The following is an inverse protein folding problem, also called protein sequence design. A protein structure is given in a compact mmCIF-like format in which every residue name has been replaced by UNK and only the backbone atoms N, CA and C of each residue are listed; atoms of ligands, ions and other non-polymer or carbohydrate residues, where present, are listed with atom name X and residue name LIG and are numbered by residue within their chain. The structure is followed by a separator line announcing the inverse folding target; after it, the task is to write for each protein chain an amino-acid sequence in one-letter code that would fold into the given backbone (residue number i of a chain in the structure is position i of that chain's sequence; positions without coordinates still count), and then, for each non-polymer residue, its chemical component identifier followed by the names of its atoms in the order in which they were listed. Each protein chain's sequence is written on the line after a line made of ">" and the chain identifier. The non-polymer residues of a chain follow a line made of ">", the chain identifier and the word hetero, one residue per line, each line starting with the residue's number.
data_IF_589394480616
#
_entry.id   IF_589394480616
#
_cell.length_a   1.000
_cell.length_b   1.000
_cell.length_c   1.000
_cell.angle_alpha   90.00
_cell.angle_beta   90.00
_cell.angle_gamma   90.00
#
_symmetry.space_group_name_H-M   'P 1'
#
loop_
_entity.id
_entity.type
_entity.pdbx_description
1 polymer ?
#
# COMPACT_ATOMS: atom_id res chain seq x y z
N UNK A 1 -12.37 27.88 -44.56
CA UNK A 1 -11.78 28.83 -43.67
C UNK A 1 -10.71 29.03 -43.19
N UNK A 2 -9.55 29.18 -43.36
CA UNK A 2 -8.36 28.98 -41.96
C UNK A 2 -8.43 29.97 -40.95
N UNK A 3 -8.45 29.43 -39.92
CA UNK A 3 -8.31 30.31 -38.73
C UNK A 3 -7.36 30.92 -38.29
N UNK A 4 -7.30 32.06 -38.79
CA UNK A 4 -5.75 32.76 -38.03
C UNK A 4 -5.48 32.66 -36.98
N UNK A 5 -4.20 32.32 -36.67
CA UNK A 5 -3.83 32.35 -35.15
C UNK A 5 -3.41 33.68 -34.55
N UNK A 6 -4.45 33.94 -33.98
CA UNK A 6 -4.01 35.15 -33.06
C UNK A 6 -3.13 35.09 -32.49
N UNK A 7 -1.73 36.22 -32.47
CA UNK A 7 -1.00 36.80 -31.98
C UNK A 7 -0.98 37.08 -30.42
N UNK A 8 -0.02 36.93 -29.76
CA UNK A 8 0.04 37.52 -28.11
C UNK A 8 0.05 39.02 -28.34
N UNK A 9 -0.90 39.46 -27.70
CA UNK A 9 -1.06 41.06 -27.35
C UNK A 9 -0.19 40.96 -26.57
N UNK A 10 0.51 42.23 -26.39
CA UNK A 10 1.37 43.14 -25.31
C UNK A 10 1.61 42.53 -23.83
N UNK A 11 0.13 42.94 -23.59
CA UNK A 11 -0.38 42.88 -21.94
C UNK A 11 0.11 40.96 -21.82
N UNK A 12 -0.12 40.00 -22.88
CA UNK A 12 -0.18 38.84 -22.38
C UNK A 12 1.05 38.30 -22.67
N UNK A 13 1.84 39.19 -23.03
CA UNK A 13 3.41 38.38 -23.05
C UNK A 13 4.36 39.29 -21.56
N UNK A 14 3.78 40.53 -21.38
CA UNK A 14 4.25 40.90 -19.55
C UNK A 14 3.76 39.95 -19.24
N UNK A 15 2.75 39.35 -19.21
CA UNK A 15 1.86 38.46 -18.28
C UNK A 15 2.80 37.24 -18.44
N UNK A 16 3.14 36.42 -19.07
CA UNK A 16 4.19 35.22 -19.27
C UNK A 16 5.36 35.84 -18.62
N UNK A 17 5.88 37.14 -18.98
CA UNK A 17 6.90 37.48 -18.77
C UNK A 17 6.85 37.38 -17.30
N UNK A 18 6.08 37.71 -16.33
CA UNK A 18 6.12 37.61 -14.95
C UNK A 18 5.75 36.13 -14.27
N UNK A 19 5.23 35.49 -15.12
CA UNK A 19 4.76 33.64 -14.86
C UNK A 19 6.48 33.19 -15.02
N UNK A 20 7.30 33.21 -15.97
CA UNK A 20 8.18 32.52 -15.89
C UNK A 20 9.30 33.35 -15.32
N UNK A 21 9.34 34.27 -14.98
CA UNK A 21 10.41 34.67 -13.70
C UNK A 21 9.87 33.93 -11.96
N UNK A 22 8.80 33.45 -12.17
CA UNK A 22 8.79 32.68 -10.63
C UNK A 22 8.81 30.88 -10.95
N UNK A 23 8.82 30.34 -12.08
CA UNK A 23 9.03 28.95 -12.28
C UNK A 23 10.56 28.95 -11.96
N UNK A 24 10.51 28.24 -11.09
CA UNK A 24 12.56 27.30 -11.09
C UNK A 24 12.24 26.03 -12.08
N UNK A 25 13.37 26.58 -13.01
CA UNK A 25 13.61 25.35 -14.46
C UNK A 25 14.18 24.10 -13.52
N UNK A 26 13.34 23.29 -13.42
CA UNK A 26 14.12 21.72 -12.87
C UNK A 26 15.30 21.60 -14.01
N UNK A 27 16.77 21.76 -13.58
CA UNK A 27 18.07 21.57 -14.52
C UNK A 27 17.94 20.31 -14.85
N UNK A 28 17.93 20.73 -16.28
CA UNK A 28 18.19 19.26 -16.96
C UNK A 28 19.30 18.18 -16.76
N UNK A 29 19.14 17.26 -16.20
CA UNK A 29 19.83 15.91 -15.70
C UNK A 29 20.86 16.00 -16.79
N UNK A 30 22.21 15.78 -16.31
CA UNK A 30 23.34 15.32 -17.08
C UNK A 30 23.23 13.90 -18.05
N UNK A 31 23.61 14.01 -19.03
CA UNK A 31 23.17 12.59 -19.84
C UNK A 31 24.20 11.31 -18.74
N UNK A 32 23.10 10.66 -18.11
CA UNK A 32 23.82 9.59 -17.29
C UNK A 32 24.69 9.13 -18.53
N UNK A 33 26.28 9.00 -18.31
CA UNK A 33 27.25 8.31 -18.96
C UNK A 33 27.32 7.21 -17.99
N UNK A 34 26.79 6.16 -18.47
CA UNK A 34 26.48 4.66 -18.34
C UNK A 34 27.61 3.91 -18.57
N UNK A 35 29.08 4.39 -17.84
CA UNK A 35 30.29 4.03 -17.91
C UNK A 35 30.44 2.05 -17.50
N UNK A 36 30.39 1.12 -18.12
CA UNK A 36 30.19 0.20 -17.84
C UNK A 36 31.12 -0.27 -16.47
N UNK A 37 31.23 -0.13 -15.06
CA UNK A 37 31.93 -0.26 -14.06
C UNK A 37 32.27 -2.09 -13.83
N UNK A 38 32.82 -2.42 -14.49
CA UNK A 38 33.29 -3.73 -14.34
C UNK A 38 33.21 -4.17 -13.29
N UNK A 39 32.15 -5.00 -13.15
CA UNK A 39 32.18 -5.58 -12.07
C UNK A 39 33.47 -6.38 -11.36
N UNK A 40 34.37 -6.57 -10.74
CA UNK A 40 35.39 -7.14 -10.27
C UNK A 40 34.93 -8.37 -9.72
N UNK A 41 35.07 -9.73 -10.31
CA UNK A 41 34.53 -11.02 -10.34
C UNK A 41 35.54 -11.50 -8.30
N UNK A 42 34.61 -11.06 -7.96
CA UNK A 42 35.63 -11.47 -6.22
C UNK A 42 35.80 -12.86 -6.27
N UNK A 43 36.91 -13.05 -6.58
CA UNK A 43 37.48 -14.69 -6.49
C UNK A 43 36.82 -15.54 -5.21
N UNK A 44 36.90 -16.61 -6.08
CA UNK A 44 35.96 -17.38 -4.90
C UNK A 44 36.98 -18.01 -3.80
N UNK A 45 36.99 -17.96 -2.73
CA UNK A 45 38.26 -18.70 -1.71
C UNK A 45 37.54 -19.98 -1.31
N UNK A 46 38.39 -20.77 -2.16
CA UNK A 46 37.84 -22.51 -1.81
C UNK A 46 38.09 -22.71 -0.45
N UNK A 47 36.93 -22.98 0.21
CA UNK A 47 36.93 -22.91 1.37
C UNK A 47 37.19 -24.80 2.09
N UNK A 48 38.42 -25.07 2.46
CA UNK A 48 38.81 -26.49 3.15
C UNK A 48 37.34 -26.99 3.25
N UNK A 49 37.40 -28.64 3.27
CA UNK A 49 35.55 -29.46 3.70
C UNK A 49 36.01 -28.94 5.42
N UNK A 50 34.76 -28.14 5.64
CA UNK A 50 34.73 -28.02 7.57
C UNK A 50 34.15 -29.34 7.68
N UNK A 51 34.98 -29.73 8.54
CA UNK A 51 34.54 -31.43 9.56
C UNK A 51 33.42 -31.04 10.07
N UNK A 52 32.18 -31.92 9.65
CA UNK A 52 30.52 -32.07 10.25
C UNK A 52 30.61 -32.53 11.54
N UNK A 53 30.76 -31.65 12.41
CA UNK A 53 30.59 -32.48 13.80
C UNK A 53 29.25 -32.52 14.01
N UNK A 54 28.62 -33.95 15.07
CA UNK A 54 27.48 -34.32 15.21
C UNK A 54 26.37 -33.43 15.63
N UNK A 55 25.31 -32.97 14.74
CA UNK A 55 24.44 -32.07 15.57
C UNK A 55 23.42 -33.56 16.14
N UNK A 56 22.79 -32.20 17.37
CA UNK A 56 21.94 -32.66 17.87
C UNK A 56 20.67 -31.57 17.72
N UNK A 57 19.21 -32.51 17.85
CA UNK A 57 18.20 -31.93 17.32
C UNK A 57 17.80 -30.88 18.84
N UNK A 58 16.93 -29.57 18.45
CA UNK A 58 17.36 -28.50 19.52
C UNK A 58 18.40 -27.92 19.99
N UNK A 59 19.98 -28.20 19.68
CA UNK A 59 21.35 -27.11 20.14
C UNK A 59 21.10 -26.34 19.55
N UNK A 60 20.58 -25.66 18.62
CA UNK A 60 20.17 -23.90 17.98
C UNK A 60 18.86 -23.98 18.56
N UNK A 61 17.90 -24.46 19.02
CA UNK A 61 16.67 -23.60 19.73
C UNK A 61 17.05 -22.71 20.91
N UNK A 62 17.72 -21.70 20.45
CA UNK A 62 17.83 -20.37 21.15
C UNK A 62 16.24 -19.85 22.28
N UNK A 63 16.41 -19.36 23.09
CA UNK A 63 14.93 -19.15 24.29
C UNK A 63 14.88 -17.85 23.40
N UNK A 64 15.09 -17.68 22.00
CA UNK A 64 14.30 -16.23 21.87
C UNK A 64 12.60 -16.55 21.78
N UNK A 65 12.14 -16.90 22.17
CA UNK A 65 10.72 -16.40 22.00
C UNK A 65 10.88 -15.00 22.19
N UNK A 66 10.48 -14.45 20.86
CA UNK A 66 10.28 -13.17 20.83
C UNK A 66 8.81 -13.15 20.83
N UNK A 67 8.15 -12.51 21.46
CA UNK A 67 6.73 -12.29 22.52
C UNK A 67 6.18 -11.86 20.85
N UNK A 68 4.59 -12.53 20.67
CA UNK A 68 4.55 -12.06 19.53
C UNK A 68 3.44 -10.44 19.64
N UNK A 69 4.74 -9.55 18.92
CA UNK A 69 4.20 -8.42 19.36
C UNK A 69 2.69 -8.03 18.75
N UNK A 70 1.78 -7.66 19.69
CA UNK A 70 1.16 -7.13 19.14
C UNK A 70 1.28 -6.54 17.96
N UNK A 71 0.31 -6.37 16.75
CA UNK A 71 0.65 -5.14 15.89
C UNK A 71 0.35 -4.06 16.10
N UNK A 72 1.36 -3.35 16.16
CA UNK A 72 0.96 -2.01 16.54
C UNK A 72 -0.05 -1.03 15.74
N UNK A 73 -0.64 -0.54 16.07
CA UNK A 73 -2.14 0.50 15.22
C UNK A 73 -1.61 1.61 15.37
N UNK A 74 -0.55 1.95 15.99
CA UNK A 74 -0.29 3.36 16.12
C UNK A 74 0.89 3.70 15.11
N UNK A 75 1.17 2.69 13.94
CA UNK A 75 2.12 3.23 12.73
C UNK A 75 0.46 3.54 11.69
N UNK A 76 0.95 4.84 12.08
CA UNK A 76 -0.11 5.25 11.45
C UNK A 76 0.29 5.28 9.53
N UNK A 77 -0.87 4.84 8.53
CA UNK A 77 -0.34 4.25 7.41
C UNK A 77 0.94 5.73 6.92
N UNK A 78 2.07 5.21 6.69
CA UNK A 78 3.23 5.76 6.14
C UNK A 78 3.13 7.46 5.16
N UNK A 79 3.61 8.53 6.01
CA UNK A 79 2.77 9.54 5.05
C UNK A 79 2.98 9.65 3.58
N UNK A 80 3.43 8.50 2.94
CA UNK A 80 3.18 7.85 1.52
C UNK A 80 1.97 7.71 0.64
N UNK A 81 0.95 8.94 0.95
CA UNK A 81 0.15 9.08 0.09
C UNK A 81 -0.27 7.97 -1.41
N UNK A 82 -1.32 7.00 -0.57
CA UNK A 82 -1.66 6.10 -1.55
C UNK A 82 -1.86 6.16 -2.97
N UNK A 83 -0.93 6.34 -3.68
CA UNK A 83 -1.40 6.85 -5.28
C UNK A 83 -2.15 7.66 -5.54
N UNK A 84 -2.82 8.73 -4.82
CA UNK A 84 -3.45 9.91 -5.07
C UNK A 84 -2.74 10.91 -4.56
N UNK A 85 -3.40 12.16 -5.03
CA UNK A 85 -3.24 13.76 -5.06
C UNK A 85 -3.29 13.80 -3.48
N UNK A 86 -2.48 14.87 -2.68
CA UNK A 86 -2.34 15.00 -1.64
C UNK A 86 -3.65 15.61 -1.08
N UNK A 87 -4.40 16.10 -1.68
CA UNK A 87 -5.42 17.39 -1.54
C UNK A 87 -6.85 15.83 -1.57
N UNK A 88 -6.54 15.20 -1.97
CA UNK A 88 -7.96 14.27 -1.97
C UNK A 88 -7.22 12.98 -1.00
N UNK A 89 -6.29 12.73 -0.60
CA UNK A 89 -5.93 11.65 0.63
C UNK A 89 -5.92 12.98 2.18
N UNK A 90 -5.77 13.96 2.10
CA UNK A 90 -6.10 15.22 3.28
C UNK A 90 -8.06 14.64 3.16
N UNK A 91 -8.57 14.79 2.60
CA UNK A 91 -10.05 14.39 2.16
C UNK A 91 -10.27 13.26 2.67
N UNK A 92 -10.09 12.31 2.64
CA UNK A 92 -10.10 11.11 2.46
C UNK A 92 -9.78 11.00 4.46
N UNK A 93 -8.34 11.20 4.81
CA UNK A 93 -8.72 11.10 5.99
C UNK A 93 -9.51 11.73 7.01
N UNK A 94 -10.43 13.57 6.45
CA UNK A 94 -11.05 14.24 7.15
C UNK A 94 -12.95 13.36 6.84
N UNK A 95 -13.01 12.22 6.14
CA UNK A 95 -14.06 11.83 5.84
C UNK A 95 -14.70 12.58 5.28
N UNK A 96 -14.35 13.45 4.16
CA UNK A 96 -15.06 14.49 3.28
C UNK A 96 -14.81 13.72 1.63
N UNK A 97 -14.80 12.51 1.63
CA UNK A 97 -14.50 11.91 0.37
C UNK A 97 -15.77 11.15 0.25
N UNK A 98 -16.56 11.18 -0.79
CA UNK A 98 -17.58 10.12 -0.61
C UNK A 98 -17.60 8.79 -1.14
N UNK A 99 -18.00 8.04 -0.55
CA UNK A 99 -17.95 6.19 -0.75
C UNK A 99 -18.16 5.68 -1.85
N UNK A 100 -18.32 5.54 -2.88
CA UNK A 100 -18.74 4.68 -4.21
C UNK A 100 -19.13 3.24 -3.67
N UNK A 101 -18.91 2.95 -2.83
CA UNK A 101 -19.48 1.46 -2.29
C UNK A 101 -18.99 0.98 -0.56
N UNK A 102 -19.87 0.07 -0.66
CA UNK A 102 -19.95 -0.36 1.16
C UNK A 102 -20.36 -2.31 0.81
N UNK A 103 -18.66 -2.77 1.74
CA UNK A 103 -19.02 -4.00 1.66
C UNK A 103 -19.35 -4.39 3.18
N UNK A 104 -20.57 -4.90 3.78
CA UNK A 104 -20.12 -5.69 5.08
C UNK A 104 -19.72 -7.22 5.40
N UNK A 105 -18.89 -6.88 6.28
CA UNK A 105 -18.78 -8.35 6.32
C UNK A 105 -18.77 -9.24 7.62
N UNK A 106 -19.95 -8.19 8.72
CA UNK A 106 -19.88 -8.60 9.87
C UNK A 106 -20.86 -10.25 9.88
N UNK A 107 -21.14 -10.81 10.87
CA UNK A 107 -21.03 -12.09 11.01
C UNK A 107 -20.30 -13.07 10.35
N UNK A 108 -19.82 -13.11 8.90
CA UNK A 108 -19.17 -13.67 8.37
C UNK A 108 -18.07 -14.58 9.12
N UNK A 109 -17.87 -15.85 8.31
CA UNK A 109 -16.16 -16.19 8.99
C UNK A 109 -15.52 -16.18 7.71
N UNK A 110 -14.55 -16.10 8.36
CA UNK A 110 -12.99 -15.31 7.66
C UNK A 110 -12.76 -16.16 6.35
N UNK A 111 -13.20 -17.94 5.44
CA UNK A 111 -13.11 -18.14 4.40
C UNK A 111 -14.72 -16.96 3.75
N UNK A 112 -15.43 -17.45 4.30
CA UNK A 112 -16.52 -16.64 3.43
C UNK A 112 -16.52 -14.84 3.24
N UNK A 113 -16.07 -14.36 3.73
CA UNK A 113 -15.71 -12.79 3.86
C UNK A 113 -14.46 -12.92 2.90
N UNK A 114 -13.32 -13.71 2.83
CA UNK A 114 -12.60 -13.66 1.75
C UNK A 114 -13.19 -13.71 0.66
N UNK A 115 -14.24 -14.64 0.15
CA UNK A 115 -14.77 -15.00 -1.10
C UNK A 115 -15.51 -13.75 -1.22
N UNK A 116 -16.50 -13.10 -0.63
CA UNK A 116 -17.00 -11.70 -0.77
C UNK A 116 -16.31 -10.67 -1.07
N UNK A 117 -14.81 -10.52 -0.51
CA UNK A 117 -14.37 -8.91 -0.67
C UNK A 117 -13.72 -9.79 -2.16
N UNK A 118 -13.38 -10.53 -2.71
CA UNK A 118 -12.56 -10.84 -4.05
C UNK A 118 -13.65 -10.44 -4.81
N UNK A 119 -15.06 -10.90 -4.82
CA UNK A 119 -16.00 -10.57 -5.55
C UNK A 119 -16.23 -9.26 -5.68
N UNK A 120 -16.20 -8.93 -4.50
CA UNK A 120 -16.48 -6.92 -4.38
C UNK A 120 -15.60 -6.26 -4.84
N UNK A 121 -14.68 -6.07 -4.88
CA UNK A 121 -12.98 -5.44 -5.36
C UNK A 121 -12.82 -5.80 -6.50
N UNK A 122 -13.25 -6.95 -7.68
CA UNK A 122 -13.33 -6.98 -8.86
C UNK A 122 -14.42 -6.62 -9.18
N UNK A 123 -15.74 -6.71 -8.46
CA UNK A 123 -16.66 -5.68 -9.62
C UNK A 123 -16.48 -4.28 -9.43
N UNK A 124 -16.12 -3.84 -7.99
CA UNK A 124 -15.98 -2.47 -7.89
C UNK A 124 -14.88 -1.94 -8.57
N UNK A 125 -13.56 -2.73 -9.16
CA UNK A 125 -12.84 -2.23 -10.09
C UNK A 125 -13.57 -1.92 -11.82
N UNK A 126 -14.25 -3.11 -12.27
CA UNK A 126 -15.14 -3.15 -13.48
C UNK A 126 -15.91 -2.33 -13.47
N UNK A 127 -16.61 -1.94 -12.50
CA UNK A 127 -17.01 -0.74 -12.05
C UNK A 127 -16.99 1.07 -11.92
N UNK A 128 -15.18 0.85 -12.36
CA UNK A 128 -14.23 2.45 -12.11
C UNK A 128 -14.72 2.70 -10.79
N UNK A 129 -15.16 2.10 -9.54
CA UNK A 129 -14.90 2.79 -8.20
C UNK A 129 -13.76 3.16 -7.65
N UNK A 130 -12.95 4.08 -7.04
CA UNK A 130 -12.04 4.52 -6.81
C UNK A 130 -12.04 4.71 -4.73
N UNK A 131 -13.54 4.85 -3.91
CA UNK A 131 -13.25 4.45 -2.80
C UNK A 131 -14.28 3.19 -2.27
N UNK A 132 -13.65 2.74 -1.81
CA UNK A 132 -14.80 1.38 -0.97
C UNK A 132 -14.64 1.19 0.52
N UNK A 133 -16.03 1.40 1.14
CA UNK A 133 -15.68 0.97 2.23
C UNK A 133 -16.11 -0.21 2.83
N UNK A 134 -15.23 -1.33 3.47
CA UNK A 134 -15.28 -2.73 3.63
C UNK A 134 -15.29 -2.64 5.65
N UNK A 135 -16.62 -2.92 5.85
CA UNK A 135 -16.69 -3.08 7.14
C UNK A 135 -16.73 -4.83 7.90
N UNK A 136 -15.19 -4.85 8.81
CA UNK A 136 -15.04 -5.89 8.82
C UNK A 136 -15.33 -6.46 10.39
N UNK A 137 -16.46 -5.68 11.66
CA UNK A 137 -16.48 -5.61 12.69
C UNK A 137 -15.58 -5.32 13.85
N UNK A 138 -15.73 -5.35 15.12
CA UNK A 138 -14.71 -5.27 15.87
C UNK A 138 -13.86 -6.65 16.14
N UNK A 139 -14.60 -7.50 16.15
CA UNK A 139 -14.08 -8.94 15.86
C UNK A 139 -14.27 -9.58 17.48
N UNK A 140 -14.27 -11.44 17.92
CA UNK A 140 -14.60 -11.73 19.40
C UNK A 140 -13.62 -12.75 18.68
N UNK A 141 -12.73 -12.95 20.23
CA UNK A 141 -11.47 -14.03 20.04
C UNK A 141 -12.19 -15.22 20.18
N UNK A 142 -13.57 -15.81 20.82
CA UNK A 142 -14.32 -16.96 20.79
C UNK A 142 -15.78 -17.01 20.42
N UNK A 143 -16.04 -17.77 19.52
CA UNK A 143 -17.61 -17.41 19.65
C UNK A 143 -17.45 -19.10 19.89
N UNK A 144 -18.88 -19.87 20.37
CA UNK A 144 -19.55 -21.13 20.27
C UNK A 144 -20.57 -21.26 19.60
N UNK A 145 -20.82 -22.52 19.11
CA UNK A 145 -21.74 -22.67 18.01
C UNK A 145 -22.85 -23.63 19.09
N UNK A 146 -24.13 -23.49 18.51
CA UNK A 146 -25.26 -24.41 19.02
C UNK A 146 -25.02 -25.68 19.45
N UNK A 147 -23.85 -26.11 18.42
CA UNK A 147 -23.11 -27.89 19.25
C UNK A 147 -22.15 -27.52 19.96
N UNK A 148 -21.54 -26.42 20.85
CA UNK A 148 -20.29 -26.14 21.69
C UNK A 148 -19.33 -26.46 20.87
N UNK A 149 -18.76 -26.17 19.58
CA UNK A 149 -17.84 -26.02 19.06
C UNK A 149 -17.20 -24.99 18.78
N UNK A 150 -15.84 -24.60 19.31
CA UNK A 150 -15.36 -23.12 18.53
C UNK A 150 -15.21 -22.90 17.66
N UNK A 151 -16.07 -21.52 17.01
CA UNK A 151 -16.02 -21.15 15.67
C UNK A 151 -15.07 -20.07 16.03
N UNK A 152 -13.81 -20.22 15.49
CA UNK A 152 -12.78 -19.31 15.05
C UNK A 152 -13.26 -18.65 14.22
N UNK A 153 -12.51 -17.24 14.28
CA UNK A 153 -12.77 -16.29 13.22
C UNK A 153 -14.31 -15.98 11.96
N UNK A 154 -14.95 -15.67 12.68
CA UNK A 154 -16.35 -14.67 12.51
C UNK A 154 -15.94 -13.16 13.06
N UNK A 155 -16.22 -12.88 12.07
CA UNK A 155 -16.53 -11.09 12.10
C UNK A 155 -18.06 -10.65 12.70
N UNK A 156 -17.40 -9.90 13.67
CA UNK A 156 -18.83 -9.76 14.58
C UNK A 156 -20.10 -8.62 14.01
N UNK A 157 -21.00 -8.58 13.98
CA UNK A 157 -22.36 -7.56 13.84
C UNK A 157 -21.78 -6.60 15.05
N UNK A 158 -21.72 -5.13 14.29
CA UNK A 158 -22.38 -4.34 15.13
C UNK A 158 -23.74 -4.07 15.38
N UNK A 159 -24.20 -3.45 16.42
CA UNK A 159 -25.80 -2.82 16.60
C UNK A 159 -25.02 -1.87 16.66
#
# INVERSE_FOLDING_TARGET
>A
MARRKRALSEHEQEMWNKVIKHVETIEVMSPLVIAPKAKEIKTFKTEMPRKIEPFKVGSKAGANRRKPAMPSFADRPSQNSPNMDRRNYQRLLRGKLEIDATLDLHGLTADQARNQVNMFIDNSCRAGKRLLLIITGKGNKKTIDEFGRPRSGILRSGV
#
